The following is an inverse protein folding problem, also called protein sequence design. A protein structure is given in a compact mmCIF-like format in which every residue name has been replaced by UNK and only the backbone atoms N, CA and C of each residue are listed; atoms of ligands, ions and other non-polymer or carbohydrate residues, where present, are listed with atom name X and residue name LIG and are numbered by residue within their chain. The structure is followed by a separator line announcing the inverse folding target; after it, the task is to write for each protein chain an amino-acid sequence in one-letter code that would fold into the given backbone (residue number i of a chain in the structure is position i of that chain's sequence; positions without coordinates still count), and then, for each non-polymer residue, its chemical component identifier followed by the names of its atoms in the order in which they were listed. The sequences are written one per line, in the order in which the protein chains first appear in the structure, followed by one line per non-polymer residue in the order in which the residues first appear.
data_IF_639824883610
#
_entry.id   IF_639824883610
#
_cell.length_a   1.000
_cell.length_b   1.000
_cell.length_c   1.000
_cell.angle_alpha   90.00
_cell.angle_beta   90.00
_cell.angle_gamma   90.00
#
_symmetry.space_group_name_H-M   'P 1'
#
loop_
_entity.id
_entity.type
_entity.pdbx_description
1 polymer ?
#
# COMPACT_ATOMS: atom_id res chain seq x y z
N UNK A 1 9.02 3.61 -22.83
CA UNK A 1 8.05 2.53 -21.85
C UNK A 1 9.01 2.19 -21.38
N UNK A 2 8.86 2.92 -20.01
CA UNK A 2 9.09 1.87 -18.95
C UNK A 2 8.72 0.17 -18.80
N UNK A 3 10.07 -0.67 -18.64
CA UNK A 3 9.36 -1.74 -18.62
C UNK A 3 8.60 -2.37 -17.73
N UNK A 4 6.92 -2.77 -17.94
CA UNK A 4 6.48 -3.06 -16.81
C UNK A 4 6.96 -4.55 -16.47
N UNK A 5 6.97 -4.00 -14.69
CA UNK A 5 7.55 -4.83 -13.70
C UNK A 5 6.32 -5.92 -13.70
N UNK A 6 6.59 -7.54 -13.56
CA UNK A 6 5.63 -8.31 -13.52
C UNK A 6 4.95 -8.17 -12.49
N UNK A 7 5.23 -8.05 -11.39
CA UNK A 7 4.61 -7.45 -10.12
C UNK A 7 3.51 -6.06 -10.32
N UNK A 8 3.68 -5.61 -11.46
CA UNK A 8 2.60 -4.14 -11.36
C UNK A 8 1.83 -4.67 -12.76
N UNK A 9 1.87 -5.69 -13.15
CA UNK A 9 1.38 -6.50 -14.16
C UNK A 9 0.52 -7.59 -13.25
N UNK A 10 0.34 -8.10 -12.48
CA UNK A 10 -0.13 -8.25 -11.63
C UNK A 10 -1.59 -7.66 -10.73
N UNK A 11 -0.73 -6.93 -10.61
CA UNK A 11 -2.26 -5.74 -10.26
C UNK A 11 -3.06 -5.19 -11.20
N UNK A 12 -2.51 -5.02 -12.49
CA UNK A 12 -3.52 -4.32 -13.47
C UNK A 12 -4.05 -5.67 -13.92
N UNK A 13 -3.74 -6.70 -14.31
CA UNK A 13 -4.54 -8.27 -14.66
C UNK A 13 -6.02 -8.17 -13.78
N UNK A 14 -5.57 -7.87 -12.19
CA UNK A 14 -6.19 -8.44 -11.33
C UNK A 14 -7.02 -7.43 -10.26
N UNK A 15 -7.51 -6.17 -10.98
CA UNK A 15 -7.84 -5.23 -10.41
C UNK A 15 -9.12 -5.57 -9.56
N UNK A 16 -8.93 -5.11 -8.42
CA UNK A 16 -10.60 -5.17 -7.55
C UNK A 16 -11.43 -4.85 -7.90
N UNK A 17 -12.65 -5.62 -8.31
CA UNK A 17 -14.06 -5.36 -9.08
C UNK A 17 -14.90 -5.98 -7.98
N UNK A 18 -15.23 -5.92 -6.41
CA UNK A 18 -15.96 -6.63 -5.48
C UNK A 18 -16.24 -7.92 -5.32
N UNK A 19 -15.96 -8.68 -6.38
CA UNK A 19 -16.15 -10.42 -6.19
C UNK A 19 -14.75 -10.83 -6.20
N UNK A 20 -13.63 -10.30 -6.14
CA UNK A 20 -12.25 -11.20 -6.11
C UNK A 20 -11.48 -10.76 -5.25
N UNK A 21 -12.24 -10.21 -4.38
CA UNK A 21 -11.24 -9.83 -2.92
C UNK A 21 -10.29 -10.68 -2.11
N UNK A 22 -10.31 -11.46 -2.24
CA UNK A 22 -9.27 -12.30 -1.53
C UNK A 22 -8.19 -12.59 -2.36
N UNK A 23 -8.53 -13.08 -4.09
CA UNK A 23 -7.35 -12.81 -4.56
C UNK A 23 -6.78 -11.70 -4.81
N UNK A 24 -7.40 -10.19 -5.36
CA UNK A 24 -7.06 -9.51 -5.23
C UNK A 24 -5.95 -9.31 -3.84
N UNK A 25 -6.76 -9.49 -2.48
CA UNK A 25 -5.74 -9.02 -1.59
C UNK A 25 -4.23 -9.87 -1.40
N UNK A 26 -4.23 -10.73 -1.57
CA UNK A 26 -3.14 -12.05 -2.07
C UNK A 26 -2.52 -11.15 -2.96
N UNK A 27 -2.95 -10.65 -4.25
CA UNK A 27 -2.31 -10.10 -4.97
C UNK A 27 -1.28 -8.68 -4.64
N UNK A 28 -2.17 -7.77 -3.96
CA UNK A 28 -1.71 -6.44 -3.26
C UNK A 28 -0.72 -7.21 -2.03
N UNK A 29 -0.57 -8.23 -1.35
CA UNK A 29 0.21 -8.33 -0.51
C UNK A 29 1.44 -8.80 -1.41
N UNK A 30 1.70 -9.69 -2.07
CA UNK A 30 2.39 -9.53 -2.67
C UNK A 30 3.76 -8.43 -3.25
N UNK A 31 2.71 -7.65 -3.74
CA UNK A 31 2.78 -6.23 -4.33
C UNK A 31 3.55 -5.34 -3.20
N UNK A 32 2.79 -5.48 -2.34
CA UNK A 32 3.48 -4.68 -0.60
C UNK A 32 4.73 -4.71 -0.35
N UNK A 33 4.35 -6.28 -0.17
CA UNK A 33 6.21 -7.37 -0.03
C UNK A 33 6.98 -6.91 -0.14
N UNK A 34 7.07 -7.09 -1.82
CA UNK A 34 8.30 -6.48 -2.46
C UNK A 34 8.58 -5.18 -2.19
N UNK A 35 7.35 -4.19 -2.19
CA UNK A 35 8.03 -3.05 -2.25
C UNK A 35 8.58 -2.66 -0.52
N UNK A 36 8.90 -3.53 -0.07
CA UNK A 36 8.80 -3.80 1.66
C UNK A 36 8.18 -2.70 2.45
N UNK A 37 6.57 -2.74 2.15
CA UNK A 37 5.05 -2.08 2.60
C UNK A 37 4.20 -3.25 3.18
N UNK A 38 4.32 -4.33 2.78
CA UNK A 38 3.36 -5.28 3.66
C UNK A 38 2.93 -5.06 4.96
N UNK A 39 4.18 -4.74 5.88
CA UNK A 39 3.97 -4.48 7.56
C UNK A 39 3.04 -3.54 7.68
N UNK A 40 2.28 -2.32 6.92
CA UNK A 40 0.98 -1.43 6.78
C UNK A 40 0.20 -2.02 6.96
N UNK A 41 -0.29 -3.17 6.11
CA UNK A 41 -1.27 -4.03 5.89
C UNK A 41 -1.55 -4.14 7.32
N UNK A 42 -0.65 -4.44 8.18
CA UNK A 42 -1.12 -5.27 9.84
C UNK A 42 -0.77 -4.54 10.77
N UNK A 43 0.08 -3.00 10.27
CA UNK A 43 0.16 -2.35 11.57
C UNK A 43 -0.88 -0.48 11.64
N UNK A 44 -1.76 -0.46 12.46
CA UNK A 44 -2.29 0.94 12.49
C UNK A 44 -1.69 1.75 12.37
N UNK A 45 -2.00 2.89 11.82
CA UNK A 45 -1.67 4.62 11.53
C UNK A 45 -1.09 4.45 13.01
N UNK A 46 -0.07 5.23 13.32
CA UNK A 46 0.08 6.00 14.43
C UNK A 46 -0.49 6.92 14.77
N UNK A 47 -1.44 6.96 15.92
CA UNK A 47 -2.43 8.34 16.16
C UNK A 47 -1.99 9.48 16.32
N UNK A 48 -0.88 9.41 17.34
CA UNK A 48 -0.18 10.50 17.97
C UNK A 48 1.38 10.36 18.14
N UNK A 49 1.77 11.41 17.94
CA UNK A 49 3.29 11.69 18.39
C UNK A 49 2.98 12.20 19.86
N UNK A 50 3.27 11.52 21.00
CA UNK A 50 3.94 11.88 22.29
C UNK A 50 5.12 13.38 22.34
N UNK A 51 4.12 14.35 22.87
CA UNK A 51 5.13 15.66 23.13
C UNK A 51 7.00 14.72 23.46
N UNK A 52 8.17 15.32 22.88
CA UNK A 52 9.36 15.61 22.92
C UNK A 52 10.01 14.23 22.20
N UNK A 53 9.88 14.23 21.16
CA UNK A 53 10.75 12.78 20.31
C UNK A 53 12.06 13.53 20.33
N UNK A 54 12.76 12.23 20.09
CA UNK A 54 13.97 12.42 19.64
C UNK A 54 14.40 12.38 18.13
N UNK A 55 15.36 12.79 17.50
CA UNK A 55 15.34 12.74 16.12
C UNK A 55 15.35 11.68 15.17
N UNK A 56 15.43 10.62 16.12
CA UNK A 56 15.35 8.99 15.62
C UNK A 56 14.05 8.80 15.43
N UNK A 57 12.84 9.09 16.67
CA UNK A 57 11.24 8.47 16.53
C UNK A 57 10.93 9.38 15.30
N UNK A 58 11.77 10.73 15.27
CA UNK A 58 10.82 11.74 14.18
C UNK A 58 11.23 11.28 12.90
N UNK A 59 12.29 10.27 12.14
CA UNK A 59 12.64 10.01 11.01
C UNK A 59 11.49 8.69 11.07
N UNK A 60 11.80 8.00 11.93
CA UNK A 60 10.63 6.48 11.92
C UNK A 60 9.06 6.63 11.64
N UNK A 61 9.09 7.96 12.28
CA UNK A 61 7.32 8.54 11.93
C UNK A 61 7.39 8.75 10.48
N UNK A 62 8.26 9.81 10.12
CA UNK A 62 8.02 10.01 8.69
C UNK A 62 8.36 9.00 7.64
N UNK A 63 9.29 8.21 8.01
CA UNK A 63 9.03 7.44 6.60
C UNK A 63 8.22 6.14 6.96
N UNK A 64 7.80 6.07 8.01
CA UNK A 64 5.87 4.94 8.39
C UNK A 64 4.97 6.13 7.56
N UNK A 65 5.07 7.63 7.47
CA UNK A 65 3.95 8.17 6.83
C UNK A 65 4.10 8.03 5.20
N UNK A 66 5.54 8.00 5.49
CA UNK A 66 5.71 8.04 3.39
C UNK A 66 5.84 6.72 3.15
N UNK A 67 5.83 5.47 3.74
CA UNK A 67 5.24 4.27 3.51
C UNK A 67 3.79 3.86 3.17
N UNK A 68 3.32 4.65 3.75
CA UNK A 68 1.80 4.77 4.42
C UNK A 68 0.87 5.18 2.78
N UNK A 69 1.74 6.63 2.53
CA UNK A 69 1.15 6.72 1.31
C UNK A 69 1.89 6.55 0.41
N UNK A 70 2.40 5.55 -0.16
CA UNK A 70 3.28 4.98 -1.27
C UNK A 70 2.00 3.05 -0.87
N UNK A 71 1.75 2.71 -0.19
CA UNK A 71 0.82 1.94 -0.28
C UNK A 71 -0.50 1.96 -0.51
N UNK A 72 -1.06 3.14 0.25
CA UNK A 72 -2.44 3.86 -0.36
C UNK A 72 -2.56 3.63 -1.82
N UNK A 73 -1.62 4.52 -2.41
CA UNK A 73 -1.52 4.79 -3.75
C UNK A 73 -1.61 3.10 -4.44
N UNK A 74 -0.94 1.78 -4.43
CA UNK A 74 -0.90 1.17 -4.74
C UNK A 74 -2.54 0.38 -4.87
N UNK A 75 -2.59 0.81 -3.49
CA UNK A 75 -4.22 -0.17 -3.05
C UNK A 75 -5.32 0.69 -4.12
N UNK A 76 -5.10 2.06 -4.48
CA UNK A 76 -6.16 2.68 -4.90
C UNK A 76 -5.86 2.25 -6.41
N UNK A 77 -4.78 2.52 -7.25
CA UNK A 77 -4.35 2.23 -8.56
C UNK A 77 -4.65 0.36 -8.64
N UNK A 78 -4.80 0.00 -8.14
CA UNK A 78 -4.99 -1.99 -7.86
C UNK A 78 -6.80 -2.08 -7.80
N UNK A 79 -7.58 -0.99 -7.50
CA UNK A 79 -8.97 -1.21 -7.78
C UNK A 79 -9.61 -0.57 -9.23
N UNK A 80 -10.76 -1.44 -9.85
CA UNK A 80 -11.27 -0.40 -10.74
C UNK A 80 -11.95 0.47 -10.70
N UNK A 81 -12.05 1.03 -12.21
CA UNK A 81 -12.39 2.31 -11.95
C UNK A 81 -13.93 2.79 -11.26
N UNK A 82 -14.94 1.47 -11.21
CA UNK A 82 -16.34 1.43 -11.41
C UNK A 82 -15.99 1.59 -9.29
N UNK A 83 -15.20 0.34 -8.62
CA UNK A 83 -15.11 0.64 -7.39
C UNK A 83 -14.08 2.10 -7.21
N UNK A 84 -13.22 2.57 -7.63
CA UNK A 84 -12.70 3.77 -6.76
C UNK A 84 -13.73 5.11 -6.86
N UNK A 85 -14.82 4.99 -7.71
CA UNK A 85 -15.82 5.72 -7.83
C UNK A 85 -16.84 6.03 -6.50
N UNK A 86 -17.18 4.55 -6.17
CA UNK A 86 -18.34 4.45 -4.86
C UNK A 86 -16.95 5.12 -3.84
#
# INVERSE_FOLDING_TARGET
IMSKNPLTMILDNNKFNETNYIDWLRNLRIVLDYENQGYIMDKPLPQTLPDGFSSEERETFERWHANHRKARSIILASMSNDVQKQ
#
